data_IF_757945189076
#
_entry.id   IF_757945189076
#
_cell.length_a   1.000
_cell.length_b   1.000
_cell.length_c   1.000
_cell.angle_alpha   90.00
_cell.angle_beta   90.00
_cell.angle_gamma   90.00
#
_symmetry.space_group_name_H-M   'P 1'
#
loop_
_entity.id
_entity.type
_entity.pdbx_description
1 polymer ?
#
# COMPACT_ATOMS: atom_id res chain seq x y z
N UNK A 1 -16.10 -15.93 -10.61
CA UNK A 1 -14.92 -15.91 -10.07
C UNK A 1 -14.62 -14.30 -9.62
N UNK A 2 -15.10 -13.72 -10.62
CA UNK A 2 -14.71 -12.32 -10.69
C UNK A 2 -15.89 -11.48 -9.14
N UNK A 3 -16.81 -12.03 -9.12
CA UNK A 3 -17.67 -11.49 -7.89
C UNK A 3 -17.23 -11.57 -6.11
N UNK A 4 -15.98 -13.03 -6.49
CA UNK A 4 -15.71 -13.19 -4.84
C UNK A 4 -14.12 -12.33 -5.15
N UNK A 5 -13.71 -11.99 -5.89
CA UNK A 5 -12.29 -10.75 -6.33
C UNK A 5 -12.84 -9.71 -5.41
N UNK A 6 -14.43 -9.02 -5.73
CA UNK A 6 -14.82 -7.84 -5.57
C UNK A 6 -15.41 -7.70 -4.15
N UNK A 7 -15.99 -9.08 -3.76
CA UNK A 7 -16.26 -8.89 -2.09
C UNK A 7 -14.88 -9.03 -1.74
N UNK A 8 -14.10 -9.64 -2.03
CA UNK A 8 -12.91 -9.59 -1.10
C UNK A 8 -12.18 -8.23 -1.06
N UNK A 9 -12.52 -7.64 -2.28
CA UNK A 9 -11.33 -6.38 -2.25
C UNK A 9 -12.00 -5.32 -1.45
N UNK A 10 -13.45 -5.41 -1.75
CA UNK A 10 -14.51 -4.11 -0.71
C UNK A 10 -14.08 -4.59 0.78
N UNK A 11 -13.81 -5.92 1.41
CA UNK A 11 -13.63 -6.08 2.95
C UNK A 11 -12.17 -5.26 3.09
N UNK A 12 -11.31 -5.62 2.02
CA UNK A 12 -9.92 -5.34 3.05
C UNK A 12 -9.91 -3.61 2.82
N UNK A 13 -10.86 -2.95 1.55
CA UNK A 13 -10.85 -1.27 1.41
C UNK A 13 -11.40 -1.03 2.58
N UNK A 14 -12.27 -1.26 3.19
CA UNK A 14 -13.12 -1.34 4.59
C UNK A 14 -12.71 -0.99 5.82
N UNK A 15 -11.78 -2.84 5.90
CA UNK A 15 -10.75 -3.04 7.22
C UNK A 15 -9.63 -1.63 7.40
N UNK A 16 -9.28 -1.25 6.06
CA UNK A 16 -7.92 -0.20 5.93
C UNK A 16 -8.16 0.85 6.62
N UNK A 17 -7.55 1.04 7.56
CA UNK A 17 -7.01 2.04 8.71
C UNK A 17 -6.18 2.83 7.99
N UNK A 18 -5.91 3.90 6.87
CA UNK A 18 -4.85 4.80 6.49
C UNK A 18 -4.19 5.67 7.17
N UNK A 19 -4.51 5.76 8.30
CA UNK A 19 -4.01 6.33 9.51
C UNK A 19 -1.99 6.36 9.26
N UNK A 20 -2.21 5.24 9.34
CA UNK A 20 -0.83 4.61 8.99
C UNK A 20 -0.06 5.00 8.27
N UNK A 21 -0.56 4.87 7.26
CA UNK A 21 -0.15 5.31 5.51
C UNK A 21 0.46 7.13 5.29
N UNK A 22 -0.63 7.84 6.08
CA UNK A 22 -0.19 9.01 6.09
C UNK A 22 0.93 9.72 6.83
N UNK A 23 0.96 8.37 7.75
CA UNK A 23 2.11 9.11 8.91
C UNK A 23 3.32 8.29 8.05
N UNK A 24 3.12 7.18 7.19
CA UNK A 24 4.52 6.79 6.19
C UNK A 24 4.77 7.55 5.18
N UNK A 25 3.86 8.16 5.05
CA UNK A 25 3.61 9.43 3.56
C UNK A 25 4.42 10.86 4.27
N UNK A 26 4.37 11.05 5.38
CA UNK A 26 4.58 12.49 6.21
C UNK A 26 6.12 12.66 5.42
N UNK A 27 7.35 11.23 5.41
CA UNK A 27 8.65 11.30 4.71
C UNK A 27 8.10 11.56 3.53
N UNK A 28 8.60 12.44 2.35
CA UNK A 28 8.21 12.40 0.60
C UNK A 28 9.07 11.58 0.25
N UNK A 29 10.12 10.77 0.37
CA UNK A 29 10.68 9.48 0.04
C UNK A 29 10.30 8.42 -0.03
N UNK A 30 8.99 8.46 1.13
CA UNK A 30 7.96 6.86 0.55
C UNK A 30 7.03 7.21 0.23
N UNK A 31 6.85 8.56 -0.72
CA UNK A 31 5.52 8.89 -1.34
C UNK A 31 5.59 7.88 -3.00
N UNK A 32 7.21 7.38 -2.82
CA UNK A 32 7.25 6.00 -4.28
C UNK A 32 7.74 5.19 -4.05
N UNK A 33 7.25 4.17 -4.73
CA UNK A 33 7.55 2.63 -4.57
C UNK A 33 9.10 2.16 -4.88
N UNK A 34 9.57 1.84 -4.14
CA UNK A 34 11.32 1.14 -3.98
C UNK A 34 10.97 0.87 -5.49
N UNK A 35 10.64 -0.03 -6.17
CA UNK A 35 10.66 -0.88 -7.14
C UNK A 35 10.78 -0.12 -8.40
N UNK A 36 9.50 0.32 -8.64
CA UNK A 36 8.55 0.65 -9.92
C UNK A 36 8.40 2.27 -9.87
N UNK A 37 8.68 3.07 -8.70
CA UNK A 37 8.53 4.47 -8.79
C UNK A 37 7.21 4.95 -8.65
N UNK A 38 5.65 4.05 -8.62
CA UNK A 38 4.51 4.52 -8.75
C UNK A 38 4.36 5.05 -7.64
N UNK A 39 3.40 5.84 -7.50
CA UNK A 39 3.33 6.82 -6.24
C UNK A 39 2.22 6.53 -5.91
N UNK A 40 2.30 7.03 -3.87
CA UNK A 40 1.06 6.63 -3.23
C UNK A 40 1.84 5.17 -2.84
N UNK A 41 2.50 4.13 -2.36
CA UNK A 41 2.86 2.72 -2.02
C UNK A 41 2.02 2.71 -0.71
N UNK A 42 1.16 1.33 -0.85
CA UNK A 42 0.20 0.67 0.26
C UNK A 42 0.49 0.07 1.30
N UNK A 43 2.25 -0.49 0.60
CA UNK A 43 2.81 -1.39 1.28
C UNK A 43 4.05 -1.01 1.69
N UNK A 44 4.63 -1.33 3.05
CA UNK A 44 5.75 -1.33 3.35
C UNK A 44 6.12 -2.62 4.81
N UNK A 45 7.59 -2.72 4.14
CA UNK A 45 8.02 -3.44 4.58
C UNK A 45 9.86 -3.18 5.82
N UNK A 46 9.02 -3.37 6.92
CA UNK A 46 10.03 -2.91 8.25
C UNK A 46 11.47 -3.49 8.13
N UNK A 47 11.15 -4.59 7.88
CA UNK A 47 12.71 -5.90 7.68
C UNK A 47 13.69 -4.95 6.39
N UNK A 48 12.77 -4.39 5.34
CA UNK A 48 13.79 -3.85 4.35
C UNK A 48 13.95 -2.45 4.50
N UNK A 49 13.10 -1.81 5.42
CA UNK A 49 13.08 -0.09 5.10
C UNK A 49 12.66 0.38 4.06
N UNK A 50 11.61 -0.58 3.44
CA UNK A 50 11.16 0.29 1.70
C UNK A 50 9.64 0.53 1.89
N UNK A 51 9.08 0.97 1.37
CA UNK A 51 7.85 0.85 0.68
C UNK A 51 7.35 0.80 -0.51
N UNK A 52 6.52 -0.08 -1.32
CA UNK A 52 6.45 -0.77 -2.42
C UNK A 52 4.40 -0.33 -2.86
N UNK A 53 4.38 -0.22 -3.88
CA UNK A 53 3.34 -0.75 -4.39
C UNK A 53 2.48 -2.37 -4.71
N UNK A 54 0.90 -2.15 -4.66
CA UNK A 54 0.54 -3.64 -4.47
C UNK A 54 0.84 -4.69 -5.25
N UNK A 55 1.39 -4.00 -6.45
CA UNK A 55 1.54 -4.77 -7.49
C UNK A 55 3.50 -5.14 -7.56
N UNK A 56 3.90 -4.42 -6.59
CA UNK A 56 5.37 -4.92 -6.25
C UNK A 56 5.47 -5.61 -5.35
N UNK A 57 4.31 -5.87 -4.61
CA UNK A 57 4.54 -6.78 -3.26
C UNK A 57 3.57 -7.91 -3.52
#
# INVERSE_FOLDING_TARGET
>A
EEWIEAVQESIVETLCNYEVLEKVWFNKSNRKCADCQAPEPEWASINLCVVICKNCA
#
